data_IF_453606925007
#
_entry.id   IF_453606925007
#
_cell.length_a   1.000
_cell.length_b   1.000
_cell.length_c   1.000
_cell.angle_alpha   90.00
_cell.angle_beta   90.00
_cell.angle_gamma   90.00
#
_symmetry.space_group_name_H-M   'P 1'
#
loop_
_entity.id
_entity.type
_entity.pdbx_description
1 polymer ?
#
# COMPACT_ATOMS: atom_id res chain seq x y z
N UNK A 1 9.02 -18.15 -23.36
CA UNK A 1 8.30 -17.08 -22.83
C UNK A 1 10.55 -16.11 -22.63
N UNK A 2 10.96 -15.83 -23.53
CA UNK A 2 12.74 -15.66 -23.59
C UNK A 2 13.06 -14.24 -23.45
N UNK A 3 12.04 -13.15 -22.90
CA UNK A 3 11.99 -11.87 -22.58
C UNK A 3 12.71 -12.25 -21.00
N UNK A 4 14.07 -11.66 -20.88
CA UNK A 4 14.28 -11.38 -19.54
C UNK A 4 14.00 -9.89 -19.51
N UNK A 5 13.36 -9.89 -18.11
CA UNK A 5 13.54 -8.46 -17.43
C UNK A 5 14.20 -7.67 -16.80
N UNK A 6 15.20 -6.59 -17.64
CA UNK A 6 15.97 -5.80 -17.49
C UNK A 6 15.50 -4.92 -16.73
N UNK A 7 16.34 -4.38 -15.59
CA UNK A 7 15.60 -3.35 -15.01
C UNK A 7 15.05 -3.64 -14.27
N UNK A 8 14.90 -2.42 -13.22
CA UNK A 8 14.05 -2.00 -12.15
C UNK A 8 12.12 -1.91 -12.35
N UNK A 9 11.65 -2.86 -11.77
CA UNK A 9 9.90 -3.00 -11.66
C UNK A 9 9.25 -2.58 -10.24
N UNK A 10 8.23 -1.86 -10.60
CA UNK A 10 7.16 -1.54 -9.40
C UNK A 10 6.15 -2.21 -9.71
N UNK A 11 5.72 -3.26 -8.54
CA UNK A 11 4.53 -3.85 -8.49
C UNK A 11 3.60 -3.24 -7.48
N UNK A 12 2.64 -2.53 -8.06
CA UNK A 12 1.64 -1.96 -7.23
C UNK A 12 0.41 -3.11 -7.02
N UNK A 13 0.27 -3.42 -5.47
CA UNK A 13 -0.66 -4.61 -5.20
C UNK A 13 -1.67 -3.84 -4.17
N UNK A 14 -3.07 -3.83 -4.86
CA UNK A 14 -4.41 -3.81 -4.27
C UNK A 14 -4.62 -5.03 -2.86
N UNK A 15 -4.56 -4.22 -1.86
CA UNK A 15 -4.55 -5.32 -0.09
C UNK A 15 -5.88 -5.39 0.08
N UNK A 16 -7.38 -4.77 -0.48
CA UNK A 16 -8.51 -5.32 -0.02
C UNK A 16 -9.40 -5.97 -0.36
N UNK A 17 -9.25 -7.39 -0.32
CA UNK A 17 -10.17 -8.68 -0.63
C UNK A 17 -9.66 -9.12 -1.73
N UNK A 18 -8.21 -8.68 -1.92
CA UNK A 18 -7.50 -9.45 -3.06
C UNK A 18 -6.21 -9.79 -2.51
N UNK A 19 -5.66 -9.53 -1.91
CA UNK A 19 -4.43 -9.55 -1.06
C UNK A 19 -4.32 -10.32 0.30
N UNK A 20 -5.11 -10.14 1.07
CA UNK A 20 -5.65 -9.98 2.47
C UNK A 20 -6.97 -11.18 2.58
N UNK A 21 -6.43 -11.66 3.52
CA UNK A 21 -7.81 -12.80 4.05
C UNK A 21 -8.02 -12.08 5.11
N UNK A 22 -9.70 -13.15 5.90
CA UNK A 22 -10.27 -12.38 6.50
C UNK A 22 -9.54 -12.46 8.04
N UNK A 23 -8.38 -12.64 8.33
CA UNK A 23 -7.77 -12.42 9.40
C UNK A 23 -7.05 -11.36 8.77
N UNK A 24 -7.15 -10.55 7.77
CA UNK A 24 -6.17 -8.92 7.96
C UNK A 24 -4.60 -9.77 7.68
N UNK A 25 -4.10 -10.80 7.48
CA UNK A 25 -3.28 -11.10 7.21
C UNK A 25 -2.54 -11.58 5.70
N UNK A 26 -1.76 -11.23 4.94
CA UNK A 26 -1.22 -12.30 3.96
C UNK A 26 -0.55 -13.54 4.64
N UNK A 27 -1.10 -14.46 2.80
CA UNK A 27 -0.65 -15.98 3.20
C UNK A 27 0.76 -15.68 3.11
N UNK A 28 1.43 -17.15 3.66
CA UNK A 28 2.79 -17.58 3.57
C UNK A 28 3.29 -17.32 2.37
N UNK A 29 2.53 -17.65 0.87
CA UNK A 29 3.40 -17.95 -0.35
C UNK A 29 3.13 -16.19 -1.25
N UNK A 30 2.44 -15.57 -0.55
CA UNK A 30 2.11 -14.09 -1.23
C UNK A 30 3.42 -13.33 -0.64
N UNK A 31 4.22 -13.73 1.02
CA UNK A 31 4.54 -12.75 1.30
C UNK A 31 6.22 -13.61 0.81
N UNK A 32 6.48 -15.15 0.89
CA UNK A 32 7.35 -15.59 -0.12
C UNK A 32 7.78 -15.38 -1.15
N UNK A 33 6.41 -15.29 -2.08
CA UNK A 33 6.59 -14.30 -3.16
C UNK A 33 7.21 -12.80 -3.20
N UNK A 34 6.75 -11.80 -2.64
CA UNK A 34 7.25 -10.94 -2.69
C UNK A 34 8.35 -10.86 -1.93
N UNK A 35 8.66 -11.49 -1.14
CA UNK A 35 10.23 -11.47 -0.65
C UNK A 35 11.43 -11.50 -1.79
N UNK A 36 10.96 -12.67 -2.73
CA UNK A 36 11.73 -13.09 -3.90
C UNK A 36 11.69 -11.89 -4.98
N UNK A 37 10.80 -11.16 -5.30
CA UNK A 37 10.33 -9.97 -6.15
C UNK A 37 11.53 -8.95 -5.57
N UNK A 38 11.36 -8.37 -4.21
CA UNK A 38 12.28 -7.81 -3.14
C UNK A 38 13.68 -8.18 -3.87
N UNK A 39 14.46 -9.32 -3.75
CA UNK A 39 15.42 -9.59 -3.42
C UNK A 39 16.10 -9.52 -4.49
N UNK A 40 15.54 -9.48 -5.83
CA UNK A 40 15.41 -9.37 -7.19
C UNK A 40 15.63 -7.58 -7.69
N UNK A 41 15.58 -6.94 -6.60
CA UNK A 41 15.72 -5.31 -6.88
C UNK A 41 14.43 -4.73 -7.56
N UNK A 42 13.17 -5.28 -7.19
CA UNK A 42 12.08 -4.79 -7.63
C UNK A 42 11.43 -3.94 -6.16
N UNK A 43 10.58 -2.78 -6.65
CA UNK A 43 9.70 -2.26 -5.98
C UNK A 43 8.06 -3.08 -5.54
N UNK A 44 7.86 -3.11 -4.00
CA UNK A 44 6.52 -3.67 -3.67
C UNK A 44 6.00 -2.23 -3.24
N UNK A 45 4.46 -1.72 -3.53
CA UNK A 45 4.09 -0.87 -3.12
C UNK A 45 2.48 -1.57 -3.07
N UNK A 46 1.96 -1.25 -1.61
CA UNK A 46 0.64 -1.60 -1.09
C UNK A 46 -0.03 -0.43 -2.05
N UNK A 47 -1.20 -0.20 -2.34
CA UNK A 47 -2.32 0.20 -2.61
C UNK A 47 -3.38 0.36 -2.10
N UNK A 48 -4.06 0.78 -0.88
CA UNK A 48 -5.27 0.33 -0.49
C UNK A 48 -6.27 1.96 0.29
N UNK A 49 -7.36 2.05 0.34
CA UNK A 49 -7.96 2.87 0.66
C UNK A 49 -8.23 3.20 2.55
N UNK A 50 -7.81 2.49 2.91
CA UNK A 50 -7.62 2.22 4.54
C UNK A 50 -6.48 3.08 4.66
N UNK A 51 -6.93 3.53 6.21
CA UNK A 51 -6.04 4.71 7.30
C UNK A 51 -4.82 3.62 7.47
N UNK A 52 -4.08 4.33 8.29
CA UNK A 52 -2.56 3.93 9.14
C UNK A 52 -3.08 3.04 9.69
N UNK A 53 -3.93 3.45 10.61
CA UNK A 53 -4.50 2.76 11.81
C UNK A 53 -4.71 1.26 10.88
N UNK A 54 -5.59 0.79 10.69
CA UNK A 54 -6.00 -0.28 9.59
C UNK A 54 -4.81 -1.26 9.15
N UNK A 55 -3.94 -0.36 8.48
CA UNK A 55 -2.66 -0.60 8.05
C UNK A 55 -1.71 -1.79 9.23
N UNK A 56 -1.95 -1.12 10.31
CA UNK A 56 -0.88 -1.50 11.28
C UNK A 56 -1.47 -3.00 12.33
N UNK A 57 -2.82 -3.10 11.64
CA UNK A 57 -3.67 -4.69 12.16
C UNK A 57 -2.98 -5.22 11.27
N UNK A 58 -2.32 -5.26 10.23
CA UNK A 58 -1.41 -6.31 9.73
C UNK A 58 -0.92 -7.23 10.21
N UNK A 59 -0.23 -6.84 11.66
CA UNK A 59 0.70 -7.62 12.26
C UNK A 59 1.97 -7.38 11.57
N UNK A 60 2.19 -6.13 10.89
CA UNK A 60 3.90 -5.80 10.51
C UNK A 60 3.60 -5.91 8.97
N UNK A 61 2.67 -7.11 8.40
CA UNK A 61 2.30 -7.66 6.95
C UNK A 61 3.10 -6.43 5.99
N UNK A 62 2.53 -5.15 6.19
CA UNK A 62 2.86 -4.15 5.47
C UNK A 62 4.13 -3.88 5.12
N UNK A 63 4.85 -4.53 6.00
CA UNK A 63 6.34 -3.93 5.71
C UNK A 63 7.19 -5.28 4.73
N UNK A 64 6.22 -5.98 4.05
CA UNK A 64 6.34 -6.74 2.84
C UNK A 64 6.45 -5.65 1.79
N UNK A 65 6.19 -4.48 1.73
CA UNK A 65 6.23 -3.65 0.61
C UNK A 65 6.94 -2.49 0.86
N UNK A 66 7.64 -1.88 0.16
CA UNK A 66 8.57 -0.98 0.34
C UNK A 66 7.95 0.62 0.92
N UNK A 67 6.11 0.23 0.32
CA UNK A 67 5.87 1.95 0.49
C UNK A 67 4.81 1.56 0.17
N UNK A 68 3.70 2.12 1.12
CA UNK A 68 2.36 2.00 1.46
C UNK A 68 1.72 3.42 0.69
N UNK A 69 0.77 3.32 -0.08
CA UNK A 69 -0.08 3.92 -0.71
C UNK A 69 -1.85 3.96 0.13
N UNK A 70 -1.75 4.91 1.00
CA UNK A 70 -3.10 5.14 1.69
C UNK A 70 -4.40 5.97 2.01
N UNK A 71 -5.18 6.51 2.17
CA UNK A 71 -6.31 7.12 2.65
C UNK A 71 -6.67 7.50 1.00
N UNK A 72 -6.67 6.24 -0.19
CA UNK A 72 -7.07 6.19 -1.28
C UNK A 72 -6.33 7.34 -2.05
N UNK A 73 -4.86 6.90 -2.10
CA UNK A 73 -3.79 7.70 -2.96
C UNK A 73 -3.85 8.91 -2.03
N UNK A 74 -4.44 9.39 -0.90
CA UNK A 74 -3.74 10.41 -0.10
C UNK A 74 -2.55 10.88 0.56
N UNK A 75 -1.90 9.52 0.94
CA UNK A 75 -0.86 9.29 1.88
C UNK A 75 -0.38 8.45 1.30
N UNK A 76 1.37 8.52 0.61
CA UNK A 76 2.34 7.93 0.84
C UNK A 76 3.39 7.74 2.10
N UNK A 77 3.55 6.20 2.23
CA UNK A 77 4.74 5.80 3.65
C UNK A 77 5.71 4.75 3.11
N UNK A 78 6.74 5.46 3.34
CA UNK A 78 8.10 4.41 3.58
C UNK A 78 7.83 3.66 4.66
N UNK A 79 7.72 2.14 4.50
CA UNK A 79 7.83 1.38 5.25
C UNK A 79 9.01 0.92 6.39
N UNK A 80 10.21 1.18 5.52
CA UNK A 80 11.15 0.89 6.55
C UNK A 80 11.85 1.53 7.63
N UNK A 81 10.90 2.28 8.06
CA UNK A 81 10.97 3.32 8.91
C UNK A 81 9.57 4.39 9.19
N UNK A 82 8.56 3.76 8.88
CA UNK A 82 7.15 4.74 8.59
C UNK A 82 7.07 6.09 8.38
N UNK A 83 8.29 6.79 7.42
CA UNK A 83 8.12 7.73 6.89
C UNK A 83 7.05 8.61 6.08
N UNK A 84 6.30 9.65 6.47
CA UNK A 84 5.64 9.93 5.37
C UNK A 84 6.24 10.55 4.19
N UNK A 85 6.10 10.29 3.18
CA UNK A 85 6.76 10.99 1.73
C UNK A 85 5.62 11.97 1.49
N UNK A 86 4.35 11.88 1.30
CA UNK A 86 3.45 13.02 0.64
C UNK A 86 2.42 12.55 1.29
N UNK A 87 1.69 13.74 1.63
CA UNK A 87 0.19 13.89 2.22
C UNK A 87 -0.53 15.27 1.42
N UNK A 88 -1.56 14.32 1.05
CA UNK A 88 -2.82 15.28 0.02
C UNK A 88 -3.80 15.18 1.14
N UNK A 89 -4.51 16.16 1.80
CA UNK A 89 -5.70 16.81 2.39
C UNK A 89 -6.33 17.00 1.68
N UNK A 90 -7.64 17.24 1.71
CA UNK A 90 -8.83 18.34 0.81
C UNK A 90 -8.48 19.56 1.15
N UNK A 91 -8.71 20.40 0.88
CA UNK A 91 -8.79 21.88 1.45
C UNK A 91 -10.41 21.91 2.50
N UNK A 92 -10.25 22.31 3.65
CA UNK A 92 -10.84 22.18 4.24
C UNK A 92 -12.77 23.17 3.78
N UNK A 93 -12.44 23.94 3.11
CA UNK A 93 -13.68 24.65 2.37
C UNK A 93 -14.01 23.44 1.19
N UNK A 94 -13.41 22.73 0.61
CA UNK A 94 -13.89 22.22 -0.37
C UNK A 94 -14.71 20.72 0.39
N UNK A 95 -14.20 20.34 1.79
CA UNK A 95 -14.60 19.06 2.80
C UNK A 95 -15.72 19.87 3.41
N UNK A 96 -15.90 21.23 3.67
CA UNK A 96 -17.31 21.53 4.13
C UNK A 96 -18.35 21.57 3.00
N UNK A 97 -18.43 21.90 1.72
CA UNK A 97 -19.07 22.21 0.91
C UNK A 97 -19.61 20.73 0.41
N UNK A 98 -18.76 19.64 0.23
CA UNK A 98 -19.05 18.47 -0.01
C UNK A 98 -20.02 17.62 1.00
N UNK A 99 -19.32 18.33 2.63
CA UNK A 99 -20.66 18.01 3.76
C UNK A 99 -21.79 18.20 3.50
N UNK A 100 -22.17 19.66 3.58
CA UNK A 100 -23.27 20.23 3.24
C UNK A 100 -24.06 19.60 1.89
N UNK A 101 -23.00 18.96 0.81
CA UNK A 101 -24.05 18.82 -0.25
C UNK A 101 -24.48 17.60 0.03
N UNK A 102 -23.78 16.72 0.58
CA UNK A 102 -24.08 15.09 1.05
C UNK A 102 -25.43 15.05 2.12
N UNK A 103 -25.52 15.85 2.92
CA UNK A 103 -26.63 15.59 3.86
C UNK A 103 -27.98 16.31 3.65
#
# INVERSE_FOLDING_TARGET
MDRMITGRMLLAMDIDGTSVGSDHRLGQASVAALRRFRQAGHVVCFASGRNDFDMSNMCGDHREADYVIGNTGGKLTRTRDDAVLSLHLPEPDFVRALAETCL
#
